data_IF_753068023700
#
_entry.id   IF_753068023700
#
_cell.length_a   1.000
_cell.length_b   1.000
_cell.length_c   1.000
_cell.angle_alpha   90.00
_cell.angle_beta   90.00
_cell.angle_gamma   90.00
#
_symmetry.space_group_name_H-M   'P 1'
#
loop_
_entity.id
_entity.type
_entity.pdbx_description
1 polymer ?
#
# COMPACT_ATOMS: atom_id res chain seq x y z
N UNK A 1 7.94 3.65 -41.19
CA UNK A 1 6.89 3.77 -40.39
C UNK A 1 7.40 4.02 -39.05
N UNK A 2 7.47 5.64 -38.28
CA UNK A 2 7.51 5.13 -36.54
C UNK A 2 6.84 4.61 -36.53
N UNK A 3 6.78 3.74 -35.19
CA UNK A 3 6.62 2.36 -34.11
C UNK A 3 5.92 3.79 -33.38
N UNK A 4 4.58 3.45 -32.86
CA UNK A 4 4.07 4.55 -31.87
C UNK A 4 4.20 4.42 -30.39
N UNK A 5 4.32 5.16 -29.83
CA UNK A 5 4.61 4.72 -28.50
C UNK A 5 3.72 4.01 -27.77
N UNK A 6 2.44 3.80 -28.26
CA UNK A 6 1.43 2.77 -27.93
C UNK A 6 1.68 2.04 -28.11
N UNK A 7 2.33 1.20 -29.71
CA UNK A 7 2.90 0.03 -29.94
C UNK A 7 3.78 -0.95 -29.16
N UNK A 8 4.58 0.24 -28.52
CA UNK A 8 5.18 -0.53 -27.29
C UNK A 8 5.04 -0.66 -26.46
N UNK A 9 3.75 0.06 -25.70
CA UNK A 9 2.97 -0.73 -25.08
C UNK A 9 2.54 -1.92 -24.84
N UNK A 10 1.34 -1.84 -25.95
CA UNK A 10 -0.09 -2.94 -26.51
C UNK A 10 0.97 -3.97 -26.76
N UNK A 11 1.90 -4.07 -27.94
CA UNK A 11 2.20 -5.23 -28.89
C UNK A 11 2.86 -6.84 -28.03
N UNK A 12 1.98 -7.75 -28.67
CA UNK A 12 2.79 -8.77 -28.21
C UNK A 12 4.19 -9.35 -28.31
N UNK A 13 4.73 -8.94 -29.15
CA UNK A 13 5.86 -8.92 -29.53
C UNK A 13 7.09 -8.66 -29.18
N UNK A 14 7.87 -9.22 -27.95
CA UNK A 14 8.87 -9.04 -27.51
C UNK A 14 9.93 -7.87 -28.39
N UNK A 15 9.77 -8.25 -29.15
CA UNK A 15 11.24 -7.41 -30.15
C UNK A 15 11.06 -5.69 -30.30
N UNK A 16 9.20 -5.42 -30.02
CA UNK A 16 8.71 -4.17 -30.47
C UNK A 16 8.62 -3.67 -28.70
N UNK A 17 8.33 -4.68 -27.79
CA UNK A 17 7.45 -4.10 -26.32
C UNK A 17 8.76 -4.43 -25.45
N UNK A 18 9.53 -4.94 -25.85
CA UNK A 18 11.24 -5.16 -24.97
C UNK A 18 12.17 -4.09 -25.26
N UNK A 19 11.93 -2.69 -26.07
CA UNK A 19 13.21 -1.81 -26.22
C UNK A 19 13.33 -0.65 -24.98
N UNK A 20 14.52 0.10 -24.80
CA UNK A 20 14.16 0.89 -24.15
C UNK A 20 13.60 2.07 -24.53
N UNK A 21 12.91 3.37 -23.73
CA UNK A 21 12.10 4.07 -24.05
C UNK A 21 13.42 5.36 -25.18
N UNK A 22 14.06 5.50 -24.56
CA UNK A 22 15.13 6.09 -25.29
C UNK A 22 15.57 6.20 -26.69
N UNK A 23 15.24 4.48 -26.91
CA UNK A 23 16.09 4.00 -28.30
C UNK A 23 14.79 4.28 -29.36
N UNK A 24 13.75 4.13 -28.84
CA UNK A 24 12.64 4.31 -29.50
C UNK A 24 11.79 6.01 -29.77
N UNK A 25 12.74 5.98 -29.01
CA UNK A 25 12.28 8.01 -29.19
C UNK A 25 13.61 8.91 -29.86
N UNK A 26 14.92 8.06 -29.82
CA UNK A 26 16.13 8.75 -30.61
C UNK A 26 16.13 9.50 -31.77
N UNK A 27 15.59 9.27 -32.82
CA UNK A 27 15.95 9.43 -33.92
C UNK A 27 14.09 10.55 -34.44
N UNK A 28 13.23 10.90 -33.27
CA UNK A 28 12.07 11.67 -32.94
C UNK A 28 12.17 13.15 -33.10
N UNK A 29 11.50 13.77 -33.91
CA UNK A 29 11.59 14.94 -33.92
C UNK A 29 10.47 16.02 -32.62
N UNK A 30 11.08 17.56 -32.02
CA UNK A 30 10.35 17.80 -30.60
C UNK A 30 9.08 17.43 -31.16
N UNK A 31 8.47 18.25 -32.78
CA UNK A 31 7.02 18.01 -32.72
C UNK A 31 6.39 16.35 -32.94
N UNK A 32 7.64 15.69 -33.41
CA UNK A 32 6.85 14.33 -33.01
C UNK A 32 6.53 13.60 -31.84
N UNK A 33 7.28 14.22 -30.72
CA UNK A 33 7.60 13.30 -29.39
C UNK A 33 6.53 14.14 -28.59
N UNK A 34 5.87 15.38 -28.70
CA UNK A 34 4.73 16.22 -27.89
C UNK A 34 3.72 15.91 -28.81
N UNK A 35 3.35 15.41 -30.12
CA UNK A 35 2.66 14.69 -31.01
C UNK A 35 2.29 13.00 -29.94
N UNK A 36 3.33 12.28 -29.62
CA UNK A 36 3.18 11.36 -29.29
C UNK A 36 3.06 11.21 -27.42
N UNK A 37 3.41 12.26 -26.43
CA UNK A 37 2.55 12.75 -25.57
C UNK A 37 1.28 12.75 -25.42
N UNK A 38 0.67 13.52 -27.00
CA UNK A 38 -0.62 14.13 -26.55
C UNK A 38 -1.82 12.57 -26.95
N UNK A 39 -0.84 11.51 -28.01
CA UNK A 39 -1.48 10.24 -28.01
C UNK A 39 -1.64 9.51 -26.81
N UNK A 40 -0.28 9.16 -26.56
CA UNK A 40 -0.33 8.87 -25.25
C UNK A 40 -1.36 9.42 -23.76
N UNK A 41 -1.36 10.51 -23.61
CA UNK A 41 -2.22 11.47 -22.27
C UNK A 41 -3.63 10.88 -22.99
N UNK A 42 -4.04 10.52 -24.32
CA UNK A 42 -5.44 10.39 -24.66
C UNK A 42 -5.74 8.64 -24.37
N UNK A 43 -4.53 8.24 -24.74
CA UNK A 43 -4.73 6.51 -24.88
C UNK A 43 -4.63 6.16 -23.48
N UNK A 44 -4.07 6.54 -22.36
CA UNK A 44 -4.13 6.31 -21.04
C UNK A 44 -5.82 6.42 -19.91
N UNK A 45 -6.53 7.58 -20.47
CA UNK A 45 -7.51 8.04 -20.56
C UNK A 45 -8.64 6.97 -20.70
N UNK A 46 -8.37 6.33 -21.94
CA UNK A 46 -9.47 5.27 -22.35
C UNK A 46 -9.22 3.98 -22.64
N UNK A 47 -7.78 3.55 -22.15
CA UNK A 47 -7.34 2.13 -22.21
C UNK A 47 -8.30 1.67 -20.37
N UNK A 48 -9.18 0.46 -21.12
CA UNK A 48 -9.50 -0.48 -19.61
C UNK A 48 -8.23 -1.12 -19.35
N UNK A 49 -7.03 -1.40 -19.85
CA UNK A 49 -5.94 -2.36 -19.11
C UNK A 49 -5.08 -1.80 -18.29
N UNK A 50 -5.03 -1.51 -16.94
CA UNK A 50 -4.30 -1.36 -15.44
C UNK A 50 -2.73 -0.96 -16.36
N UNK A 51 -2.01 -1.85 -16.78
CA UNK A 51 -1.16 -2.24 -16.99
C UNK A 51 -0.54 -1.24 -18.27
N UNK A 52 -0.86 -1.35 -19.45
CA UNK A 52 -1.37 -0.47 -20.52
C UNK A 52 -1.25 1.08 -20.13
N UNK A 53 -1.99 1.79 -18.82
CA UNK A 53 -2.42 3.14 -18.43
C UNK A 53 -1.31 2.98 -17.74
N UNK A 54 -0.57 2.49 -16.81
CA UNK A 54 0.52 2.63 -16.19
C UNK A 54 1.53 2.78 -16.75
N UNK A 55 1.96 1.91 -17.63
CA UNK A 55 3.58 1.86 -18.62
C UNK A 55 2.94 3.24 -19.37
N UNK A 56 1.87 3.91 -19.87
CA UNK A 56 1.54 5.22 -20.89
C UNK A 56 1.63 5.95 -19.66
N UNK A 57 1.42 6.21 -18.20
CA UNK A 57 1.87 7.15 -17.27
C UNK A 57 3.10 7.07 -16.79
N UNK A 58 4.11 6.63 -17.13
CA UNK A 58 5.50 6.70 -16.69
C UNK A 58 6.54 6.73 -18.16
N UNK A 59 5.16 6.48 -19.08
CA UNK A 59 6.12 6.95 -20.53
C UNK A 59 6.23 8.74 -20.63
N UNK A 60 4.80 9.13 -19.81
CA UNK A 60 4.66 10.33 -20.10
C UNK A 60 5.39 11.26 -19.05
N UNK A 61 6.06 10.92 -17.79
CA UNK A 61 6.75 10.98 -17.25
C UNK A 61 8.04 11.16 -17.21
N UNK A 62 8.51 10.29 -18.06
CA UNK A 62 9.85 9.80 -18.55
C UNK A 62 10.21 11.07 -19.86
N UNK A 63 9.54 11.00 -20.56
CA UNK A 63 9.30 12.11 -21.90
C UNK A 63 9.38 13.18 -21.46
N UNK A 64 8.22 13.96 -20.57
CA UNK A 64 8.36 15.07 -20.07
C UNK A 64 9.59 15.56 -19.01
N UNK A 65 10.33 14.38 -17.97
CA UNK A 65 11.23 14.79 -17.39
C UNK A 65 12.70 14.57 -17.77
N UNK A 66 12.95 13.63 -18.92
CA UNK A 66 14.23 13.51 -19.37
C UNK A 66 13.87 13.67 -20.82
N UNK A 67 12.93 13.22 -21.92
CA UNK A 67 13.44 13.38 -23.45
C UNK A 67 13.34 14.59 -23.96
N UNK A 68 11.97 14.90 -23.87
CA UNK A 68 11.56 16.43 -24.00
C UNK A 68 13.02 17.18 -23.49
N UNK A 69 13.24 17.76 -22.37
CA UNK A 69 14.22 19.18 -21.80
C UNK A 69 15.29 18.33 -22.81
N UNK A 70 15.99 17.01 -22.51
CA UNK A 70 17.43 17.27 -23.73
C UNK A 70 17.56 17.19 -25.08
N UNK A 71 15.69 18.03 -25.71
CA UNK A 71 16.21 17.99 -27.47
C UNK A 71 16.58 19.51 -27.51
N UNK A 72 17.33 19.60 -28.35
CA UNK A 72 17.67 20.58 -29.03
C UNK A 72 16.51 21.64 -29.56
N UNK A 73 16.18 23.29 -28.74
CA UNK A 73 15.34 24.01 -28.83
C UNK A 73 14.42 23.57 -27.87
N UNK A 74 14.28 23.11 -27.17
CA UNK A 74 13.33 22.95 -25.93
C UNK A 74 13.69 24.20 -25.08
N UNK A 75 12.42 25.29 -24.89
CA UNK A 75 12.68 26.02 -24.08
C UNK A 75 12.74 25.89 -22.82
N UNK A 76 13.76 26.48 -22.31
CA UNK A 76 14.50 26.45 -20.67
C UNK A 76 13.38 26.99 -19.90
N UNK A 77 12.65 27.88 -20.61
CA UNK A 77 12.03 29.09 -19.32
C UNK A 77 10.53 28.64 -19.49
N UNK A 78 9.58 29.01 -18.87
CA UNK A 78 8.01 29.01 -18.78
C UNK A 78 7.45 29.56 -17.35
N UNK A 79 6.02 29.49 -17.49
CA UNK A 79 5.41 29.78 -16.16
C UNK A 79 4.60 28.72 -16.00
N UNK A 80 4.83 28.18 -14.56
CA UNK A 80 4.10 27.12 -14.14
C UNK A 80 2.30 27.79 -13.65
N UNK A 81 1.36 27.31 -14.00
CA UNK A 81 0.23 28.06 -13.88
C UNK A 81 -0.51 27.70 -12.31
N UNK A 82 -0.60 28.63 -11.48
CA UNK A 82 -0.71 29.04 -10.35
C UNK A 82 -1.91 27.92 -9.53
N UNK A 83 -2.63 27.60 -10.54
CA UNK A 83 -4.32 26.75 -10.26
C UNK A 83 -3.94 24.99 -10.59
N UNK A 84 -3.21 25.05 -11.18
CA UNK A 84 -2.25 23.73 -11.73
C UNK A 84 -1.70 23.43 -10.62
N UNK A 85 -0.85 23.99 -9.91
CA UNK A 85 0.22 24.22 -8.81
C UNK A 85 -0.44 23.50 -7.49
N UNK A 86 -1.50 24.35 -7.11
CA UNK A 86 -2.77 24.39 -6.39
C UNK A 86 -3.00 22.52 -6.68
N UNK A 87 -3.92 22.26 -7.11
CA UNK A 87 -4.91 21.28 -7.56
C UNK A 87 -3.68 20.01 -7.89
N UNK A 88 -2.69 20.40 -8.02
CA UNK A 88 -0.97 19.23 -7.75
C UNK A 88 -0.68 18.78 -6.31
N UNK A 89 -1.08 19.90 -5.26
CA UNK A 89 -0.86 19.65 -3.63
C UNK A 89 -1.95 19.31 -3.28
N UNK A 90 -3.39 19.73 -3.85
CA UNK A 90 -4.53 18.58 -3.08
C UNK A 90 -4.93 17.34 -3.61
N UNK A 91 -3.80 16.99 -4.57
CA UNK A 91 -3.65 15.52 -4.66
C UNK A 91 -4.79 15.50 -6.09
N UNK A 92 -5.31 16.73 -6.35
CA UNK A 92 -6.31 16.31 -8.06
C UNK A 92 -5.56 16.62 -8.98
N UNK A 93 -5.07 15.65 -9.52
CA UNK A 93 -3.73 15.20 -10.38
C UNK A 93 -4.37 15.50 -11.82
N UNK A 94 -5.63 15.03 -11.93
CA UNK A 94 -6.18 14.88 -13.46
C UNK A 94 -6.40 16.52 -13.78
N UNK A 95 -6.82 16.82 -12.64
CA UNK A 95 -7.50 18.47 -12.80
C UNK A 95 -6.24 18.88 -13.20
N UNK A 96 -5.08 18.61 -12.30
CA UNK A 96 -3.84 19.48 -12.69
C UNK A 96 -3.22 19.59 -14.10
N UNK A 97 -2.88 17.99 -14.51
CA UNK A 97 -2.84 18.18 -15.71
C UNK A 97 -3.67 18.55 -16.58
N UNK A 98 -4.83 18.71 -17.01
CA UNK A 98 -5.65 19.48 -17.51
C UNK A 98 -5.45 20.78 -17.82
N UNK A 99 -4.97 21.23 -16.57
CA UNK A 99 -4.21 23.00 -16.49
C UNK A 99 -2.71 23.17 -17.25
N UNK A 100 -2.45 22.15 -16.53
CA UNK A 100 -0.98 22.14 -17.32
C UNK A 100 -1.02 21.96 -19.14
N UNK A 101 -1.51 20.80 -19.42
CA UNK A 101 -1.86 20.44 -20.90
C UNK A 101 -2.33 21.91 -21.98
N UNK A 102 -3.54 22.28 -21.10
CA UNK A 102 -4.03 23.65 -21.78
C UNK A 102 -3.09 24.54 -21.69
N UNK A 103 -2.01 25.00 -20.64
CA UNK A 103 -1.22 25.84 -20.26
C UNK A 103 -0.03 25.67 -21.70
N UNK A 104 0.14 24.33 -21.86
CA UNK A 104 1.42 23.84 -23.22
C UNK A 104 0.77 24.02 -24.24
N UNK A 105 -0.64 24.17 -24.84
CA UNK A 105 -1.21 24.48 -26.23
C UNK A 105 -1.28 25.76 -26.30
N UNK A 106 -1.63 26.63 -25.04
CA UNK A 106 -1.53 27.91 -25.18
C UNK A 106 -0.44 28.78 -25.34
N UNK A 107 0.64 28.22 -24.63
CA UNK A 107 2.33 28.94 -24.69
C UNK A 107 3.08 28.39 -25.07
N UNK A 108 2.86 27.23 -25.71
CA UNK A 108 3.93 26.06 -25.92
C UNK A 108 4.47 25.26 -24.63
N UNK A 109 5.30 24.16 -25.40
CA UNK A 109 5.95 23.82 -24.18
C UNK A 109 7.27 24.54 -23.88
N UNK A 110 7.61 23.99 -21.96
CA UNK A 110 8.83 24.82 -21.61
C UNK A 110 9.43 23.57 -20.42
N UNK A 111 10.66 23.66 -20.46
CA UNK A 111 11.24 22.79 -19.29
C UNK A 111 10.23 23.15 -17.65
N UNK A 112 10.04 24.63 -16.93
CA UNK A 112 9.02 24.08 -15.97
C UNK A 112 7.63 23.80 -15.95
N UNK A 113 7.08 23.81 -17.27
CA UNK A 113 5.83 22.97 -17.35
C UNK A 113 5.83 21.56 -17.71
N UNK A 114 7.07 20.87 -18.58
CA UNK A 114 7.53 20.02 -18.27
C UNK A 114 7.35 18.72 -16.68
N UNK A 115 8.20 19.87 -16.17
CA UNK A 115 8.59 19.52 -14.80
C UNK A 115 7.50 19.50 -14.13
N UNK A 116 6.36 20.18 -14.36
CA UNK A 116 5.21 20.26 -13.60
C UNK A 116 4.59 18.65 -14.22
N UNK A 117 4.11 18.78 -15.20
CA UNK A 117 3.52 17.67 -16.51
C UNK A 117 4.12 16.54 -15.52
N UNK A 118 5.14 16.04 -15.26
CA UNK A 118 5.82 14.97 -15.16
C UNK A 118 6.09 14.43 -13.56
N UNK A 119 5.88 15.56 -12.60
CA UNK A 119 5.44 15.37 -11.45
C UNK A 119 4.12 15.02 -11.18
N UNK A 120 3.07 15.04 -11.91
CA UNK A 120 1.80 15.25 -11.69
C UNK A 120 1.44 13.91 -12.79
N UNK A 121 2.31 13.27 -13.48
CA UNK A 121 2.17 11.99 -14.51
C UNK A 121 2.74 10.88 -13.25
N UNK A 122 3.79 11.00 -13.05
CA UNK A 122 4.62 10.32 -11.76
C UNK A 122 3.46 9.89 -10.59
N UNK A 123 2.74 10.68 -9.85
CA UNK A 123 1.97 10.67 -8.82
C UNK A 123 0.62 10.25 -9.69
N UNK A 124 -0.13 10.26 -10.13
CA UNK A 124 -0.95 9.70 -11.14
C UNK A 124 -0.81 8.07 -11.35
N UNK A 125 0.27 8.01 -11.64
CA UNK A 125 1.07 6.71 -12.22
C UNK A 125 0.63 5.58 -10.55
N UNK A 126 1.17 6.56 -9.45
CA UNK A 126 1.53 5.71 -8.44
C UNK A 126 -0.12 5.61 -7.74
N UNK A 127 -1.44 6.87 -8.03
CA UNK A 127 -2.30 6.61 -7.98
C UNK A 127 -3.32 5.59 -8.49
N UNK A 128 -3.09 5.10 -9.41
CA UNK A 128 -3.76 4.55 -10.42
C UNK A 128 -3.43 2.90 -9.83
N UNK A 129 -2.22 2.88 -9.07
CA UNK A 129 -1.86 1.34 -8.83
C UNK A 129 -2.32 1.58 -7.42
N UNK A 130 -2.06 2.62 -6.61
CA UNK A 130 -3.25 2.50 -5.85
C UNK A 130 -4.95 2.38 -5.81
N UNK A 131 -5.25 2.52 -6.33
CA UNK A 131 -6.47 2.10 -6.90
C UNK A 131 -6.95 1.10 -7.20
N UNK A 132 -6.21 0.35 -8.14
CA UNK A 132 -6.50 -1.14 -8.15
C UNK A 132 -5.99 -1.78 -7.13
N UNK A 133 -5.33 -1.68 -6.02
CA UNK A 133 -4.90 -2.47 -4.86
C UNK A 133 -6.48 -2.33 -4.04
N UNK A 134 -7.10 -0.89 -3.68
CA UNK A 134 -7.99 -0.51 -2.90
C UNK A 134 -9.42 -1.69 -3.57
N UNK A 135 -9.05 -1.43 -5.05
CA UNK A 135 -10.25 -1.80 -5.70
C UNK A 135 -10.52 -3.63 -5.61
N UNK A 136 -8.99 -4.17 -5.82
CA UNK A 136 -8.72 -5.88 -5.79
C UNK A 136 -9.66 -6.39 -4.01
N UNK A 137 -9.07 -5.26 -2.69
CA UNK A 137 -9.17 -5.74 -1.52
C UNK A 137 -10.78 -5.36 -0.98
N UNK A 138 -11.38 -4.10 -1.62
CA UNK A 138 -12.75 -4.19 -1.37
C UNK A 138 -13.73 -5.30 -2.28
N UNK A 139 -12.99 -5.39 -3.12
CA UNK A 139 -14.16 -7.27 -4.31
C UNK A 139 -14.22 -7.95 -3.49
N UNK A 140 -13.05 -8.64 -1.72
CA UNK A 140 -12.99 -9.45 -1.19
C UNK A 140 -14.24 -9.05 -0.51
N UNK A 141 -15.04 -10.54 -0.44
CA UNK A 141 -16.41 -10.76 0.39
C UNK A 141 -15.82 -10.49 2.10
N UNK A 142 -16.51 -9.45 3.10
CA UNK A 142 -15.77 -9.32 4.43
C UNK A 142 -15.31 -7.46 4.45
N UNK A 143 -14.65 -7.30 3.49
CA UNK A 143 -13.95 -5.97 3.62
C UNK A 143 -14.58 -4.97 2.93
N UNK A 144 -15.78 -4.74 2.36
CA UNK A 144 -16.45 -3.85 1.88
C UNK A 144 -17.50 -2.76 3.05
N UNK A 145 -17.82 -3.06 3.97
CA UNK A 145 -18.03 -2.50 5.50
C UNK A 145 -16.81 -1.43 5.75
N UNK A 146 -15.60 -1.86 5.91
CA UNK A 146 -14.70 -0.88 6.16
C UNK A 146 -14.07 0.20 5.21
N UNK A 147 -14.39 0.48 4.46
CA UNK A 147 -14.85 1.66 3.10
C UNK A 147 -15.98 2.31 3.53
N UNK A 148 -16.69 1.72 4.11
CA UNK A 148 -18.05 2.91 3.90
C UNK A 148 -18.17 2.91 5.65
N UNK A 149 -17.79 3.02 6.47
CA UNK A 149 -17.35 3.32 8.03
C UNK A 149 -16.47 4.73 8.17
N UNK A 150 -17.46 5.75 8.03
CA UNK A 150 -16.77 7.38 8.06
C UNK A 150 -16.72 7.39 9.72
N UNK A 151 -18.00 7.57 10.14
CA UNK A 151 -18.20 7.58 11.49
C UNK A 151 -17.97 6.20 12.48
N UNK A 152 -17.76 6.55 13.72
CA UNK A 152 -17.70 5.78 14.82
C UNK A 152 -19.17 4.62 15.26
N UNK A 153 -19.91 5.43 15.03
CA UNK A 153 -21.25 4.75 15.23
C UNK A 153 -21.55 3.41 13.91
N UNK A 154 -21.05 3.57 12.97
CA UNK A 154 -21.14 2.94 11.45
C UNK A 154 -19.90 1.32 11.76
N UNK A 155 -18.98 1.48 13.01
CA UNK A 155 -18.46 0.29 13.45
C UNK A 155 -18.97 -0.85 13.85
N UNK A 156 -19.02 -1.89 12.98
CA UNK A 156 -19.40 -3.31 13.41
C UNK A 156 -18.45 -4.56 14.11
N UNK A 157 -17.61 -4.19 14.31
CA UNK A 157 -16.64 -4.81 15.24
C UNK A 157 -16.88 -4.96 16.82
N UNK A 158 -16.70 -5.91 17.32
CA UNK A 158 -16.82 -6.24 18.69
C UNK A 158 -15.76 -6.68 19.20
N UNK A 159 -14.89 -6.58 20.45
CA UNK A 159 -14.15 -7.22 21.20
C UNK A 159 -14.52 -8.62 22.01
N UNK A 160 -13.90 -9.67 21.47
CA UNK A 160 -14.22 -11.04 22.24
C UNK A 160 -14.38 -10.89 23.75
N UNK A 161 -15.42 -10.98 24.13
CA UNK A 161 -15.84 -10.92 25.54
C UNK A 161 -14.65 -11.94 26.32
N UNK A 162 -14.19 -13.40 26.22
CA UNK A 162 -12.60 -13.66 26.50
C UNK A 162 -11.51 -13.02 26.93
N UNK A 163 -11.35 -11.91 25.69
CA UNK A 163 -10.51 -10.55 26.18
C UNK A 163 -10.84 -9.82 27.20
N UNK A 164 -11.53 -9.73 27.65
CA UNK A 164 -12.31 -8.97 28.77
C UNK A 164 -12.63 -9.57 29.78
N UNK A 165 -12.40 -10.93 30.14
CA UNK A 165 -12.71 -11.77 30.62
C UNK A 165 -11.64 -11.74 32.33
N UNK A 166 -11.34 -10.58 32.62
CA UNK A 166 -10.15 -10.46 34.01
C UNK A 166 -10.62 -11.61 35.40
N UNK A 167 -9.69 -12.12 36.03
CA UNK A 167 -9.70 -13.54 36.99
C UNK A 167 -9.98 -12.66 38.74
N UNK A 168 -10.12 -11.32 38.44
CA UNK A 168 -10.54 -10.20 39.22
C UNK A 168 -10.40 -8.55 38.52
N UNK A 169 -10.58 -7.90 39.20
CA UNK A 169 -10.93 -6.07 38.78
C UNK A 169 -9.28 -5.54 38.45
N UNK A 170 -8.62 -6.38 39.68
CA UNK A 170 -7.23 -5.94 39.84
C UNK A 170 -6.11 -6.68 38.86
N UNK A 171 -6.04 -7.57 38.68
CA UNK A 171 -5.74 -8.82 37.12
C UNK A 171 -6.03 -7.72 35.87
N UNK A 172 -4.50 -8.14 35.39
CA UNK A 172 -4.23 -7.59 33.40
C UNK A 172 -5.79 -8.47 33.28
N UNK A 173 -6.15 -7.47 31.93
CA UNK A 173 -6.81 -8.61 30.61
C UNK A 173 -6.01 -9.59 30.14
N UNK A 174 -6.63 -10.83 29.95
CA UNK A 174 -5.75 -11.82 28.70
C UNK A 174 -5.16 -11.19 27.60
N UNK A 175 -4.16 -11.63 27.25
CA UNK A 175 -3.53 -11.77 25.90
C UNK A 175 -3.70 -12.45 24.95
N UNK A 176 -4.13 -11.87 24.16
CA UNK A 176 -4.36 -12.74 22.56
C UNK A 176 -2.71 -12.85 22.18
N UNK A 177 -2.42 -14.11 21.29
CA UNK A 177 -1.37 -14.34 21.02
C UNK A 177 -1.06 -14.93 19.45
N UNK A 178 -0.55 -14.48 18.77
CA UNK A 178 -0.23 -14.97 17.41
C UNK A 178 1.29 -15.45 16.83
N UNK A 179 1.11 -16.28 16.76
CA UNK A 179 2.48 -16.93 15.83
C UNK A 179 2.42 -17.21 14.50
N UNK A 180 3.56 -16.55 13.62
CA UNK A 180 3.73 -17.45 12.16
C UNK A 180 4.71 -17.39 11.96
N UNK A 181 5.27 -18.49 11.13
CA UNK A 181 6.40 -18.56 9.84
C UNK A 181 7.19 -18.25 9.35
N UNK A 182 7.86 -17.78 8.59
CA UNK A 182 8.46 -16.69 7.74
C UNK A 182 8.43 -17.58 6.21
N UNK A 183 8.70 -16.63 5.45
CA UNK A 183 7.79 -17.29 3.49
C UNK A 183 9.93 -17.49 3.74
N UNK A 184 10.57 -18.26 3.33
CA UNK A 184 11.55 -18.96 2.39
C UNK A 184 11.52 -19.55 0.89
N UNK A 185 11.49 -18.15 0.25
CA UNK A 185 11.63 -18.50 -1.27
C UNK A 185 12.85 -19.45 -1.92
N UNK A 186 11.99 -20.85 -2.82
CA UNK A 186 13.18 -22.00 -2.79
C UNK A 186 13.99 -21.53 -4.01
N UNK A 187 13.30 -20.49 -4.98
CA UNK A 187 14.20 -19.94 -5.58
C UNK A 187 14.26 -18.13 -6.03
N UNK A 188 14.69 -17.94 -6.44
CA UNK A 188 14.74 -16.27 -6.76
C UNK A 188 13.33 -15.96 -7.56
N UNK A 189 13.15 -16.88 -8.46
CA UNK A 189 11.94 -16.92 -9.50
C UNK A 189 12.07 -15.57 -9.97
N UNK A 190 13.44 -15.00 -10.68
CA UNK A 190 13.62 -13.64 -10.91
C UNK A 190 12.65 -12.26 -10.50
N UNK A 191 11.86 -12.57 -8.81
CA UNK A 191 11.37 -11.79 -8.70
C UNK A 191 9.61 -11.68 -9.57
N UNK A 192 9.56 -12.76 -10.31
CA UNK A 192 8.64 -12.79 -11.13
C UNK A 192 6.72 -12.93 -10.71
N UNK A 193 6.36 -12.84 -9.16
CA UNK A 193 5.77 -12.44 -8.40
C UNK A 193 5.71 -10.96 -8.06
N UNK A 194 6.24 -9.88 -8.55
CA UNK A 194 6.20 -8.51 -8.94
C UNK A 194 5.01 -7.94 -9.07
N UNK A 195 4.03 -7.48 -8.87
CA UNK A 195 2.83 -6.71 -9.63
C UNK A 195 2.67 -6.43 -10.48
N UNK A 196 3.82 -5.71 -11.28
CA UNK A 196 3.45 -5.90 -13.02
C UNK A 196 3.66 -7.10 -13.88
N UNK A 197 4.47 -7.64 -13.37
CA UNK A 197 4.97 -9.22 -14.24
C UNK A 197 3.75 -9.78 -13.95
N UNK A 198 2.68 -9.69 -12.74
CA UNK A 198 1.40 -10.86 -12.12
C UNK A 198 0.04 -9.73 -13.16
N UNK A 199 0.38 -8.67 -13.62
CA UNK A 199 -0.80 -8.57 -14.09
C UNK A 199 -0.55 -8.58 -15.94
N UNK A 200 0.64 -8.33 -16.43
CA UNK A 200 0.78 -8.47 -17.59
C UNK A 200 1.15 -9.91 -18.23
N UNK A 201 1.49 -10.72 -17.51
CA UNK A 201 2.28 -12.41 -17.81
C UNK A 201 1.58 -13.23 -16.87
N UNK A 202 0.95 -13.05 -16.08
CA UNK A 202 0.29 -14.17 -15.20
C UNK A 202 0.57 -15.81 -15.38
N UNK A 203 0.78 -16.41 -16.05
CA UNK A 203 1.35 -17.29 -16.44
C UNK A 203 2.92 -17.40 -16.10
N UNK A 204 3.51 -16.55 -16.50
CA UNK A 204 5.34 -16.17 -16.04
C UNK A 204 5.40 -15.96 -14.31
N UNK A 205 4.75 -15.75 -13.64
CA UNK A 205 4.38 -15.04 -12.58
C UNK A 205 4.75 -16.42 -11.64
N UNK A 206 5.62 -17.12 -11.54
CA UNK A 206 5.74 -18.37 -10.89
C UNK A 206 6.79 -18.52 -9.87
N UNK A 207 6.32 -18.55 -8.44
CA UNK A 207 6.99 -18.96 -7.02
C UNK A 207 6.81 -20.06 -6.41
N UNK A 208 8.11 -20.50 -5.96
CA UNK A 208 7.94 -21.51 -5.07
C UNK A 208 8.67 -21.30 -4.09
N UNK A 209 7.67 -21.54 -2.63
CA UNK A 209 8.00 -20.84 -1.38
C UNK A 209 7.50 -21.94 -0.64
N UNK A 210 8.47 -21.89 0.18
CA UNK A 210 7.70 -22.36 1.78
C UNK A 210 7.97 -21.90 3.02
N UNK A 211 6.75 -22.13 4.45
CA UNK A 211 6.66 -21.66 5.71
C UNK A 211 7.65 -22.15 6.13
N UNK A 212 9.04 -21.39 6.75
CA UNK A 212 9.95 -22.09 8.25
C UNK A 212 9.93 -21.30 9.38
N UNK A 213 9.92 -22.51 9.76
CA UNK A 213 10.32 -21.73 11.41
C UNK A 213 11.80 -21.54 11.58
N UNK A 214 12.54 -20.63 12.40
CA UNK A 214 14.03 -20.20 12.76
C UNK A 214 14.25 -20.87 13.94
N UNK A 215 15.76 -21.10 14.46
CA UNK A 215 16.47 -21.19 15.20
C UNK A 215 17.78 -21.17 14.99
N UNK A 216 18.31 -20.27 16.10
CA UNK A 216 19.85 -20.27 16.04
C UNK A 216 20.43 -21.75 16.93
N UNK A 217 21.35 -21.98 15.77
CA UNK A 217 22.19 -23.17 16.25
C UNK A 217 22.79 -23.44 17.63
N UNK A 218 22.97 -24.13 18.16
CA UNK A 218 23.11 -24.39 19.53
C UNK A 218 22.91 -23.33 20.70
N UNK A 219 22.04 -22.44 20.20
CA UNK A 219 20.87 -21.76 21.34
C UNK A 219 19.59 -22.42 21.80
N UNK A 220 18.97 -22.28 20.53
CA UNK A 220 17.56 -23.14 20.88
C UNK A 220 17.71 -24.56 20.78
N UNK A 221 16.33 -24.75 21.07
CA UNK A 221 16.67 -26.07 21.82
C UNK A 221 15.68 -27.05 20.17
N UNK A 222 15.16 -26.03 19.29
CA UNK A 222 14.04 -26.30 18.06
C UNK A 222 13.64 -24.59 17.62
N UNK A 223 13.65 -24.91 16.15
CA UNK A 223 12.78 -23.96 15.69
C UNK A 223 11.75 -23.57 16.39
N UNK A 224 11.49 -22.23 16.07
CA UNK A 224 10.17 -21.82 16.17
C UNK A 224 9.81 -20.53 15.46
N UNK A 225 8.52 -20.28 15.22
CA UNK A 225 7.80 -19.48 14.56
C UNK A 225 8.56 -17.74 14.86
N UNK A 226 9.37 -16.99 14.10
CA UNK A 226 10.07 -16.23 14.41
C UNK A 226 9.30 -14.75 14.38
N UNK A 227 8.17 -14.46 13.89
CA UNK A 227 6.87 -13.52 13.97
C UNK A 227 6.12 -13.70 14.99
N UNK A 228 5.46 -12.57 15.80
CA UNK A 228 5.24 -12.49 16.86
C UNK A 228 4.21 -11.66 16.81
N UNK A 229 2.20 -11.56 17.34
CA UNK A 229 1.64 -10.26 17.50
C UNK A 229 1.23 -10.63 18.72
N UNK A 230 0.88 -9.96 19.60
CA UNK A 230 0.27 -10.09 20.70
C UNK A 230 -1.13 -8.54 20.80
N UNK A 231 -2.19 -9.10 21.44
CA UNK A 231 -3.67 -8.01 21.68
C UNK A 231 -4.27 -8.55 22.90
N UNK A 232 -4.00 -7.35 23.51
CA UNK A 232 -4.73 -7.06 24.69
C UNK A 232 -5.76 -5.59 24.85
N UNK A 233 -6.54 -6.02 25.78
CA UNK A 233 -7.01 -4.42 26.36
C UNK A 233 -6.74 -4.17 27.11
N UNK A 234 -7.03 -2.67 27.36
CA UNK A 234 -5.96 -2.20 28.91
C UNK A 234 -7.18 -1.00 29.18
N UNK A 235 -6.37 -1.01 30.37
CA UNK A 235 -7.37 0.07 31.27
C UNK A 235 -7.34 1.51 31.00
N UNK A 236 -6.50 2.24 29.96
CA UNK A 236 -6.63 3.47 29.44
C UNK A 236 -7.44 3.54 27.84
N UNK A 237 -7.89 4.93 27.56
CA UNK A 237 -8.69 4.92 26.20
C UNK A 237 -7.72 5.41 25.30
N UNK A 238 -6.92 4.87 25.00
CA UNK A 238 -5.69 4.96 23.80
C UNK A 238 -5.60 3.46 23.13
N UNK A 239 -5.38 4.01 21.63
CA UNK A 239 -4.68 2.73 20.95
C UNK A 239 -3.46 2.70 21.39
N UNK A 240 -2.59 2.35 22.01
CA UNK A 240 -1.35 1.65 22.09
C UNK A 240 -0.41 0.30 21.02
N UNK A 241 0.47 1.05 20.16
CA UNK A 241 1.39 0.82 19.90
C UNK A 241 2.86 -0.11 19.65
N UNK A 242 2.89 -1.41 20.27
CA UNK A 242 4.59 -0.93 20.41
C UNK A 242 4.98 -2.21 19.39
N UNK A 243 6.59 -1.95 19.19
CA UNK A 243 7.33 -2.99 18.46
C UNK A 243 8.80 -3.37 19.46
N UNK A 244 8.98 -4.78 19.99
CA UNK A 244 9.80 -5.00 21.04
C UNK A 244 10.83 -4.78 20.54
N UNK A 245 11.65 -5.46 19.24
CA UNK A 245 12.65 -5.23 18.66
C UNK A 245 12.74 -4.07 17.91
N UNK A 246 12.19 -2.90 18.03
CA UNK A 246 12.27 -1.54 17.54
C UNK A 246 12.39 -0.96 18.86
N UNK A 247 12.20 -1.84 20.09
CA UNK A 247 12.47 -0.47 20.98
C UNK A 247 11.12 0.49 21.14
N UNK A 248 10.21 0.11 20.65
CA UNK A 248 9.36 1.79 19.85
C UNK A 248 8.05 1.31 20.51
N UNK A 249 7.15 2.86 20.76
CA UNK A 249 5.97 2.56 21.86
C UNK A 249 5.21 3.92 21.56
N UNK A 250 4.23 3.40 20.72
CA UNK A 250 3.33 5.32 20.94
C UNK A 250 1.75 5.02 21.54
N UNK A 251 0.95 6.13 22.27
CA UNK A 251 0.02 5.81 22.91
C UNK A 251 -0.88 7.00 21.90
N UNK A 252 -1.23 6.32 21.69
CA UNK A 252 -2.28 7.59 20.14
C UNK A 252 -3.99 7.13 20.46
N UNK A 253 -3.76 8.47 20.58
CA UNK A 253 -5.21 9.47 20.94
C UNK A 253 -5.63 9.95 20.25
N UNK A 254 -5.49 10.69 19.09
CA UNK A 254 -6.02 10.96 17.83
C UNK A 254 -5.94 10.30 16.83
N UNK A 255 -7.21 10.48 15.91
CA UNK A 255 -7.10 9.48 14.99
C UNK A 255 -6.72 9.88 13.74
N UNK A 256 -6.34 11.27 13.50
CA UNK A 256 -5.32 11.48 12.08
C UNK A 256 -3.92 10.66 12.26
N UNK A 257 -3.73 10.80 13.90
CA UNK A 257 -2.25 9.67 14.06
C UNK A 257 -2.01 8.75 14.04
N UNK A 258 -3.17 7.86 13.38
CA UNK A 258 -3.52 6.39 12.84
C UNK A 258 -2.65 6.46 11.48
N UNK A 259 -3.14 7.46 10.78
CA UNK A 259 -3.36 7.54 9.27
C UNK A 259 -1.76 8.39 9.03
N UNK A 260 -1.09 8.72 9.79
CA UNK A 260 0.46 9.55 9.72
C UNK A 260 1.51 8.56 10.20
N UNK A 261 2.09 8.04 8.93
CA UNK A 261 2.30 6.51 9.07
C UNK A 261 4.40 7.23 8.94
N UNK A 262 4.48 8.47 8.91
CA UNK A 262 5.67 9.50 8.64
C UNK A 262 6.20 9.89 9.66
N UNK A 263 5.37 9.50 10.82
CA UNK A 263 5.36 10.31 12.37
C UNK A 263 6.30 9.41 13.23
N UNK A 264 6.43 8.19 13.08
CA UNK A 264 6.95 6.75 13.84
C UNK A 264 7.47 5.48 12.94
N UNK A 265 8.42 4.69 13.69
CA UNK A 265 8.71 3.58 13.27
C UNK A 265 7.58 2.22 13.37
N UNK A 266 6.53 2.48 13.63
CA UNK A 266 5.05 1.65 14.14
C UNK A 266 4.35 1.89 13.04
N UNK A 267 4.66 2.80 11.71
CA UNK A 267 3.72 2.12 10.19
C UNK A 267 2.88 1.05 10.01
N UNK A 268 3.39 0.03 10.18
CA UNK A 268 3.51 -1.15 9.92
C UNK A 268 2.01 -2.02 10.90
N UNK A 269 2.51 -1.25 12.10
CA UNK A 269 1.39 -1.84 13.06
C UNK A 269 0.00 -0.86 13.30
N UNK A 270 -0.02 0.18 12.58
CA UNK A 270 -1.39 1.51 11.95
C UNK A 270 -1.60 0.67 10.67
N UNK A 271 -1.17 -0.03 10.14
CA UNK A 271 -0.92 -0.22 9.04
C UNK A 271 -2.14 -1.69 9.19
N UNK A 272 -1.20 -2.03 9.97
CA UNK A 272 -2.25 -3.55 10.43
C UNK A 272 -3.84 -2.98 11.31
N UNK A 273 -3.87 -2.36 12.37
CA UNK A 273 -4.96 -1.69 12.40
C UNK A 273 -6.15 -1.33 11.94
N UNK A 274 -5.41 -0.45 10.88
CA UNK A 274 -6.36 0.35 9.05
C UNK A 274 -6.63 -1.09 8.80
N UNK A 275 -5.88 -2.33 8.20
CA UNK A 275 -6.12 -3.19 7.56
C UNK A 275 -7.49 -3.89 8.49
N UNK A 276 -7.27 -4.25 9.49
CA UNK A 276 -7.93 -5.28 10.09
C UNK A 276 -9.44 -4.80 10.60
N UNK A 277 -9.76 -3.68 9.65
CA UNK A 277 -10.90 -2.53 9.91
C UNK A 277 -11.13 -2.11 11.85
N UNK A 278 -10.50 -1.93 12.62
CA UNK A 278 -10.59 -2.07 13.95
C UNK A 278 -10.23 -0.39 13.89
N UNK A 279 -9.99 0.12 13.07
CA UNK A 279 -9.17 2.17 12.58
C UNK A 279 -9.71 1.57 11.45
N UNK A 280 -11.45 2.06 11.00
CA UNK A 280 -11.62 1.26 9.26
C UNK A 280 -10.90 2.53 8.24
N UNK A 281 -10.59 2.35 6.83
CA UNK A 281 -10.40 3.12 6.06
C UNK A 281 -11.10 4.71 5.53
N UNK A 282 -12.16 4.34 6.21
CA UNK A 282 -13.58 4.79 5.56
C UNK A 282 -13.58 6.08 6.51
N UNK A 283 -12.59 6.43 8.01
CA UNK A 283 -12.46 7.36 8.42
C UNK A 283 -11.30 8.18 8.50
N UNK A 284 -10.07 7.73 7.57
CA UNK A 284 -9.36 9.03 7.21
C UNK A 284 -9.77 9.99 6.78
N UNK A 285 -9.56 10.98 7.29
CA UNK A 285 -9.55 12.47 6.96
C UNK A 285 -11.33 12.83 8.07
N UNK A 286 -11.97 12.01 8.64
CA UNK A 286 -13.31 12.36 9.59
C UNK A 286 -12.41 13.54 10.48
N UNK A 287 -13.49 14.00 11.46
CA UNK A 287 -13.52 14.72 12.14
C UNK A 287 -13.73 13.78 13.61
N UNK A 288 -13.70 12.58 13.73
CA UNK A 288 -14.35 12.01 14.47
C UNK A 288 -12.99 11.37 15.83
N UNK A 289 -13.65 11.55 16.98
CA UNK A 289 -12.55 10.69 17.52
C UNK A 289 -12.12 9.90 17.61
N UNK A 290 -11.03 9.51 17.68
CA UNK A 290 -10.30 7.80 18.09
C UNK A 290 -11.36 7.17 19.29
N UNK A 291 -11.23 8.05 20.81
CA UNK A 291 -12.18 7.36 21.72
C UNK A 291 -13.45 7.14 21.28
N UNK A 292 -14.05 7.59 21.07
CA UNK A 292 -15.62 7.32 20.52
C UNK A 292 -15.60 6.27 19.58
N UNK A 293 -14.47 6.12 18.98
CA UNK A 293 -14.67 4.14 18.44
C UNK A 293 -13.93 3.44 18.89
N UNK A 294 -13.12 3.73 20.24
CA UNK A 294 -12.74 2.33 21.38
C UNK A 294 -13.85 2.32 21.95
N UNK A 295 -15.12 3.35 22.32
CA UNK A 295 -15.94 3.05 23.05
C UNK A 295 -16.79 2.05 22.25
N UNK A 296 -17.08 1.93 20.87
CA UNK A 296 -17.67 1.02 20.02
C UNK A 296 -17.15 -0.17 19.90
N UNK A 297 -15.76 -0.21 19.91
CA UNK A 297 -14.85 -1.58 19.33
C UNK A 297 -14.76 -2.79 20.71
N UNK A 298 -14.58 -1.50 21.96
CA UNK A 298 -13.90 -2.36 23.14
C UNK A 298 -15.17 -1.92 24.76
N UNK A 299 -15.13 -0.67 24.31
CA UNK A 299 -15.87 -0.29 25.78
C UNK A 299 -15.79 0.98 26.35
N UNK A 300 -16.58 1.63 27.47
CA UNK A 300 -15.94 2.97 27.99
C UNK A 300 -14.84 3.08 29.15
N UNK A 301 -13.90 3.71 28.55
CA UNK A 301 -12.63 3.84 29.13
C UNK A 301 -11.65 3.06 28.95
N UNK A 302 -11.93 2.48 27.95
CA UNK A 302 -10.90 0.89 27.69
C UNK A 302 -10.07 1.27 26.72
N UNK A 303 -8.65 0.96 26.56
CA UNK A 303 -8.16 0.95 25.14
C UNK A 303 -7.63 -0.74 24.61
N UNK A 304 -6.56 -0.57 23.32
CA UNK A 304 -5.88 -1.50 22.53
C UNK A 304 -4.35 -1.79 22.72
N UNK A 305 -4.19 -2.39 23.17
CA UNK A 305 -2.83 -2.43 23.07
C UNK A 305 -1.96 -3.30 21.81
N UNK A 306 -1.28 -3.27 20.74
CA UNK A 306 -0.98 -4.43 19.84
C UNK A 306 0.64 -4.44 19.93
N UNK A 307 1.34 -5.23 20.14
CA UNK A 307 2.49 -5.38 19.98
C UNK A 307 2.91 -6.56 19.40
N UNK A 308 4.30 -6.02 18.31
CA UNK A 308 4.90 -7.23 17.73
C UNK A 308 6.27 -7.18 18.24
N UNK A 309 6.73 -8.38 17.63
CA UNK A 309 7.85 -8.91 17.92
C UNK A 309 8.68 -9.55 16.92
N UNK A 310 9.87 -9.50 15.92
CA UNK A 310 10.23 -10.60 14.92
C UNK A 310 11.77 -10.82 16.07
N UNK A 311 11.80 -11.97 15.78
CA UNK A 311 12.98 -12.80 17.03
C UNK A 311 14.18 -13.09 15.63
N UNK A 312 15.34 -12.71 16.45
CA UNK A 312 16.41 -13.11 15.47
C UNK A 312 16.71 -12.69 14.06
N UNK A 313 15.87 -12.22 13.05
CA UNK A 313 15.89 -11.70 12.23
C UNK A 313 16.64 -10.34 11.06
N UNK A 314 17.61 -10.17 11.34
CA UNK A 314 18.42 -9.08 10.14
C UNK A 314 17.17 -8.69 9.17
N UNK A 315 17.24 -6.92 9.11
CA UNK A 315 16.69 -6.47 7.93
C UNK A 315 17.25 -6.60 6.35
N UNK A 316 16.90 -6.75 5.55
CA UNK A 316 17.25 -7.51 4.27
C UNK A 316 17.36 -9.38 4.09
N UNK A 317 16.80 -10.14 5.12
CA UNK A 317 17.32 -11.61 4.89
C UNK A 317 16.12 -11.94 4.06
N UNK A 318 15.33 -11.29 3.15
CA UNK A 318 14.61 -11.61 2.05
C UNK A 318 13.61 -13.23 2.51
N UNK A 319 12.98 -12.95 4.02
CA UNK A 319 12.30 -13.69 4.66
C UNK A 319 10.79 -13.36 4.22
N UNK A 320 10.91 -12.16 3.86
CA UNK A 320 9.05 -11.59 3.53
C UNK A 320 8.70 -11.02 5.14
N UNK A 321 9.41 -11.05 6.00
CA UNK A 321 9.33 -10.61 7.52
C UNK A 321 8.10 -9.74 7.54
N UNK A 322 8.05 -8.72 6.72
CA UNK A 322 7.15 -7.18 6.77
C UNK A 322 5.71 -7.95 6.46
N UNK A 323 5.54 -8.76 5.08
CA UNK A 323 4.04 -9.01 5.04
C UNK A 323 3.31 -10.34 5.99
N UNK A 324 4.74 -10.88 6.20
CA UNK A 324 4.55 -12.22 7.70
C UNK A 324 3.77 -11.51 8.93
N UNK A 325 4.79 -10.08 9.13
CA UNK A 325 4.75 -9.97 10.68
C UNK A 325 3.28 -8.98 10.64
N UNK A 326 2.30 -8.71 8.95
CA UNK A 326 1.43 -7.88 9.03
C UNK A 326 0.27 -8.77 9.16
N UNK A 327 0.11 -10.11 8.52
CA UNK A 327 -0.80 -11.04 7.86
C UNK A 327 -1.04 -11.62 9.79
N UNK A 328 -0.06 -11.52 10.28
CA UNK A 328 0.46 -11.84 11.95
C UNK A 328 -0.67 -11.09 12.77
N UNK A 329 -0.60 -9.78 12.70
CA UNK A 329 -0.95 -8.43 13.28
C UNK A 329 -2.94 -8.72 12.78
N UNK A 330 -2.71 -8.57 11.70
CA UNK A 330 -4.22 -8.82 11.09
C UNK A 330 -5.10 -10.10 12.10
N UNK A 331 -4.30 -11.18 11.66
CA UNK A 331 -4.63 -11.79 12.20
C UNK A 331 -5.52 -12.70 13.79
N UNK A 332 -4.18 -11.50 14.38
CA UNK A 332 -4.96 -11.68 15.86
C UNK A 332 -5.40 -10.31 15.89
N UNK A 333 -5.98 -9.16 15.67
CA UNK A 333 -6.81 -8.39 15.58
C UNK A 333 -8.11 -9.08 15.10
N UNK A 334 -8.20 -9.59 13.97
CA UNK A 334 -9.36 -10.15 13.83
C UNK A 334 -10.11 -11.66 14.41
N UNK A 335 -9.07 -12.44 15.21
CA UNK A 335 -9.51 -13.16 16.27
C UNK A 335 -10.02 -12.23 17.21
N UNK A 336 -9.42 -11.11 17.96
CA UNK A 336 -10.22 -9.84 18.68
C UNK A 336 -11.25 -9.44 18.57
N UNK A 337 -11.43 -9.60 17.69
CA UNK A 337 -12.95 -8.60 17.14
C UNK A 337 -14.09 -9.41 16.61
N UNK A 338 -13.66 -11.29 16.51
CA UNK A 338 -14.77 -12.13 15.93
C UNK A 338 -14.80 -12.18 14.82
N UNK A 339 -13.72 -11.57 14.17
CA UNK A 339 -14.37 -11.97 12.11
C UNK A 339 -13.06 -13.12 12.19
N UNK A 340 -12.36 -13.44 13.00
CA UNK A 340 -12.12 -14.85 12.75
C UNK A 340 -12.92 -16.23 13.74
N UNK A 341 -13.41 -16.89 13.62
CA UNK A 341 -14.39 -17.75 14.22
C UNK A 341 -13.68 -18.23 15.85
N UNK A 342 -12.72 -18.74 15.79
CA UNK A 342 -11.76 -19.38 16.73
C UNK A 342 -10.51 -18.52 16.91
N UNK A 343 -10.69 -18.43 18.61
CA UNK A 343 -9.44 -17.75 19.59
C UNK A 343 -7.93 -18.32 18.95
N UNK A 344 -8.03 -19.23 18.96
CA UNK A 344 -6.86 -19.98 19.01
C UNK A 344 -6.53 -21.39 17.70
N UNK A 345 -5.58 -22.14 17.25
CA UNK A 345 -5.68 -22.83 15.98
C UNK A 345 -5.54 -22.50 14.47
N UNK A 346 -5.22 -23.07 14.03
CA UNK A 346 -5.19 -22.41 12.80
C UNK A 346 -6.48 -21.66 11.89
N UNK A 347 -6.49 -20.52 11.23
CA UNK A 347 -7.15 -19.83 10.24
C UNK A 347 -8.03 -21.27 9.30
N UNK A 348 -9.39 -20.62 9.16
CA UNK A 348 -10.14 -21.78 8.02
C UNK A 348 -9.48 -20.65 6.60
N UNK A 349 -9.87 -21.55 5.75
CA UNK A 349 -9.27 -20.82 4.70
C UNK A 349 -10.14 -19.57 3.58
N UNK A 350 -11.50 -19.30 3.88
CA UNK A 350 -11.61 -18.21 4.27
C UNK A 350 -11.40 -17.41 4.95
N UNK A 351 -10.58 -17.18 6.53
CA UNK A 351 -10.23 -16.03 6.68
C UNK A 351 -8.60 -15.95 6.41
N UNK A 352 -7.93 -16.97 5.84
CA UNK A 352 -6.76 -17.18 5.48
C UNK A 352 -6.96 -15.90 3.89
N UNK A 353 -7.71 -16.28 3.08
CA UNK A 353 -7.79 -15.48 1.90
C UNK A 353 -8.31 -14.12 2.45
N UNK A 354 -8.94 -13.85 3.47
CA UNK A 354 -9.46 -12.34 4.12
C UNK A 354 -8.69 -11.67 4.78
N UNK A 355 -7.35 -12.62 5.83
CA UNK A 355 -5.80 -12.17 6.03
C UNK A 355 -4.96 -11.35 4.83
N UNK A 356 -4.89 -12.39 3.93
CA UNK A 356 -3.95 -12.27 2.49
C UNK A 356 -4.82 -10.81 1.96
N UNK A 357 -5.77 -10.89 1.59
CA UNK A 357 -6.42 -9.57 0.99
C UNK A 357 -6.21 -8.16 1.93
N UNK A 358 -5.90 -8.14 3.53
CA UNK A 358 -5.78 -7.43 4.07
C UNK A 358 -4.10 -7.07 4.68
N UNK A 359 -3.48 -7.76 4.28
CA UNK A 359 -2.04 -7.35 4.31
C UNK A 359 -1.60 -6.87 3.36
N UNK A 360 -2.24 -7.27 1.60
CA UNK A 360 -2.13 -6.60 0.98
C UNK A 360 -2.41 -4.83 0.63
N UNK A 361 -3.41 -4.76 1.84
CA UNK A 361 -4.06 -3.02 1.46
C UNK A 361 -2.75 -2.44 2.81
N UNK A 362 -2.56 -3.14 3.43
CA UNK A 362 -1.68 -2.71 5.03
C UNK A 362 -0.34 -2.56 4.12
N UNK A 363 0.00 -3.32 3.23
CA UNK A 363 1.73 -3.20 2.80
C UNK A 363 1.34 -1.89 2.11
N UNK A 364 0.22 -1.44 1.10
CA UNK A 364 0.21 -0.66 0.54
C UNK A 364 0.21 0.80 1.11
N UNK A 365 -0.56 0.91 2.09
CA UNK A 365 -0.83 1.54 3.20
C UNK A 365 0.56 2.26 4.04
N UNK A 366 0.99 1.42 4.42
CA UNK A 366 2.11 1.32 5.62
C UNK A 366 4.03 1.52 4.96
N UNK A 367 3.30 1.90 3.29
CA UNK A 367 4.61 2.02 2.62
C UNK A 367 5.54 1.08 2.21
N UNK A 368 5.44 -0.65 2.89
CA UNK A 368 6.11 -1.56 2.61
C UNK A 368 6.13 -1.99 1.08
N UNK A 369 5.16 -1.65 0.50
CA UNK A 369 4.61 -2.43 -0.88
C UNK A 369 5.01 -1.45 -1.70
N UNK A 370 6.17 -0.36 -2.12
CA UNK A 370 7.17 0.20 -2.36
C UNK A 370 8.35 -0.44 -3.17
#
# INVERSE_FOLDING_TARGET
MAETLIDVITSGSADRRDRSLESVCEKASLAELLNACAQLDRFRRTSDNLYERVRALFFLYALHRFILPARPGFPAQGLIPFDGYIRLLDRRLEEALDVFLREQERAGPSDSLSSALAAAYHKLGFQTLAHQVRRSVRSVLGNQWMFRAGHPGDQPLRIRPELLARATPASPFPVLRERTPVRMDLSHSGWSDIFFLGMDFPEGARVLNISIDLGVHGRDAAPQPPVEACVRVIDEPVLRLASVDLGCRADITELSEVFDFARDYLGLLKAAVIAAGVVPPGMEGSEARLHDLLVQVIGPGLGLEVVSRVGGIPKGSRLAVSTTLLACLISALMRATGQARSLSGPLEEDERRLVAARAILGEWLGGSGG
#
